data_IF_824549370096
#
_entry.id   IF_824549370096
#
_cell.length_a   1.000
_cell.length_b   1.000
_cell.length_c   1.000
_cell.angle_alpha   90.00
_cell.angle_beta   90.00
_cell.angle_gamma   90.00
#
_symmetry.space_group_name_H-M   'P 1'
#
loop_
_entity.id
_entity.type
_entity.pdbx_description
1 polymer ?
#
# COMPACT_ATOMS: atom_id res chain seq x y z
N UNK A 1 -1.39 12.06 33.08
CA UNK A 1 -2.04 11.26 31.82
C UNK A 1 -1.44 10.39 31.33
N UNK A 2 -2.34 9.41 31.55
CA UNK A 2 -1.35 7.67 30.68
C UNK A 2 -0.76 8.01 29.43
N UNK A 3 0.43 7.69 28.94
CA UNK A 3 0.94 7.75 27.97
C UNK A 3 0.55 6.28 27.16
N UNK A 4 -0.18 6.62 26.02
CA UNK A 4 -0.33 5.80 25.20
C UNK A 4 0.78 5.39 24.09
N UNK A 5 2.05 4.19 24.46
CA UNK A 5 2.80 4.00 23.34
C UNK A 5 2.05 4.10 21.90
N UNK A 6 2.17 5.36 21.52
CA UNK A 6 1.60 5.83 19.99
C UNK A 6 2.53 4.77 19.01
N UNK A 7 2.04 3.78 18.89
CA UNK A 7 2.61 2.83 17.96
C UNK A 7 2.26 3.13 16.42
N UNK A 8 3.08 3.91 15.66
CA UNK A 8 3.30 4.12 14.42
C UNK A 8 3.06 3.12 14.02
N UNK A 9 1.73 2.95 12.66
CA UNK A 9 1.99 1.94 11.61
C UNK A 9 1.72 2.38 10.21
N UNK A 10 1.99 2.11 9.54
CA UNK A 10 1.85 2.15 8.18
C UNK A 10 0.48 1.60 7.68
N UNK A 11 -0.11 2.53 6.97
CA UNK A 11 -1.53 2.42 6.80
C UNK A 11 -1.70 2.15 4.88
N UNK A 12 -0.76 2.83 4.32
CA UNK A 12 -0.67 2.32 2.96
C UNK A 12 0.64 3.05 2.09
N UNK A 13 0.99 2.47 1.23
CA UNK A 13 2.00 2.72 0.54
C UNK A 13 1.62 3.44 -1.12
N UNK A 14 2.04 4.57 -1.26
CA UNK A 14 1.94 4.97 -2.98
C UNK A 14 2.77 5.17 -3.98
N UNK A 15 3.00 4.86 -5.00
CA UNK A 15 3.95 4.83 -6.01
C UNK A 15 3.46 5.76 -7.37
N UNK A 16 4.76 5.75 -8.20
CA UNK A 16 4.29 6.54 -9.11
C UNK A 16 2.67 7.14 -9.28
N UNK A 17 2.39 8.27 -10.03
CA UNK A 17 1.81 8.90 -10.75
C UNK A 17 0.24 8.49 -9.61
N UNK A 18 0.18 8.49 -8.16
CA UNK A 18 -0.80 7.99 -6.83
C UNK A 18 -1.10 9.49 -6.82
N UNK A 19 -1.72 9.68 -6.71
CA UNK A 19 -2.60 10.73 -5.41
C UNK A 19 -2.93 10.51 -3.88
N UNK A 20 -2.57 11.57 -3.32
CA UNK A 20 -2.38 11.53 -2.13
C UNK A 20 -3.48 12.05 -1.17
N UNK A 21 -4.31 11.87 -0.37
CA UNK A 21 -5.20 12.66 0.48
C UNK A 21 -6.20 13.68 -0.28
N UNK A 22 -6.95 12.51 -1.07
CA UNK A 22 -8.26 12.57 -1.58
C UNK A 22 -9.48 12.72 -0.93
N UNK A 23 -9.36 11.57 0.65
CA UNK A 23 -10.52 11.83 1.18
C UNK A 23 -9.81 13.05 2.53
N UNK A 24 -9.19 13.91 2.35
CA UNK A 24 -9.02 14.69 3.38
C UNK A 24 -9.46 15.90 1.95
N UNK A 25 -9.36 16.64 1.32
CA UNK A 25 -9.75 17.39 0.25
C UNK A 25 -11.75 17.15 0.29
N UNK A 26 -12.33 15.85 0.44
CA UNK A 26 -13.55 15.83 0.68
C UNK A 26 -13.94 15.71 1.95
N UNK A 27 -13.14 15.76 2.69
CA UNK A 27 -13.32 15.97 4.27
C UNK A 27 -13.10 17.11 4.77
N UNK A 28 -14.27 17.36 5.56
CA UNK A 28 -14.19 18.57 6.47
C UNK A 28 -13.42 18.32 7.63
N UNK A 29 -12.56 17.88 7.73
CA UNK A 29 -11.71 17.37 9.46
C UNK A 29 -10.24 17.40 8.77
N UNK A 30 -9.71 17.47 9.66
CA UNK A 30 -8.11 17.24 9.91
C UNK A 30 -8.09 16.20 9.89
N UNK A 31 -7.13 15.15 8.93
CA UNK A 31 -6.65 13.93 8.97
C UNK A 31 -5.69 13.84 9.83
N UNK A 32 -5.81 13.16 10.69
CA UNK A 32 -4.41 12.65 11.40
C UNK A 32 -3.01 11.76 10.74
N UNK A 33 -2.75 12.11 9.40
CA UNK A 33 -1.70 11.00 8.20
C UNK A 33 -0.40 11.82 8.74
N UNK A 34 0.24 11.39 8.39
CA UNK A 34 1.61 11.43 8.40
C UNK A 34 2.31 11.20 7.39
N UNK A 35 2.88 11.55 6.28
CA UNK A 35 3.70 11.34 5.23
C UNK A 35 4.84 11.37 5.19
N UNK A 36 5.84 10.10 5.08
CA UNK A 36 6.94 9.85 4.85
C UNK A 36 7.44 9.12 3.62
N UNK A 37 8.78 9.26 2.80
CA UNK A 37 9.41 9.07 2.06
C UNK A 37 10.10 7.73 1.94
N UNK A 38 10.13 6.77 1.52
CA UNK A 38 10.75 5.41 1.49
C UNK A 38 12.15 5.44 0.57
N UNK A 39 12.45 6.05 -0.53
CA UNK A 39 12.52 6.69 -1.65
C UNK A 39 12.76 7.93 -1.51
N UNK A 40 14.12 8.15 -2.62
CA UNK A 40 13.64 9.64 -3.38
C UNK A 40 12.95 9.27 -4.50
N UNK A 41 12.38 10.48 -3.57
CA UNK A 41 10.74 10.64 -4.03
C UNK A 41 10.36 12.38 -4.91
N UNK A 42 9.92 12.95 -5.63
CA UNK A 42 9.27 13.57 -6.37
C UNK A 42 8.21 14.01 -5.97
N UNK A 43 7.63 15.23 -5.00
CA UNK A 43 5.83 15.36 -5.14
C UNK A 43 5.37 16.46 -5.28
N UNK A 44 4.22 16.91 -5.84
CA UNK A 44 3.86 17.60 -6.39
C UNK A 44 2.18 17.69 -5.02
N UNK A 45 2.68 19.31 -4.60
CA UNK A 45 1.34 19.77 -3.45
C UNK A 45 0.70 20.35 -4.67
N UNK A 46 -0.55 19.86 -4.50
CA UNK A 46 -1.87 20.60 -5.44
C UNK A 46 -2.46 21.22 -4.25
N UNK A 47 -3.03 22.59 -4.26
CA UNK A 47 -4.02 23.51 -3.75
C UNK A 47 -5.16 22.63 -3.13
N UNK A 48 -5.94 22.25 -2.45
CA UNK A 48 -7.14 21.91 -2.56
C UNK A 48 -8.54 22.49 -3.06
N UNK A 49 -8.16 23.93 -3.08
CA UNK A 49 -9.22 24.45 -3.84
C UNK A 49 -9.12 24.72 -5.59
N UNK A 50 -8.11 24.32 -5.84
CA UNK A 50 -7.92 24.70 -6.73
C UNK A 50 -8.17 23.21 -7.67
N UNK A 51 -8.57 22.00 -6.90
CA UNK A 51 -8.70 21.07 -7.37
C UNK A 51 -10.18 20.62 -7.25
N UNK A 52 -11.07 21.72 -6.78
CA UNK A 52 -12.37 21.72 -6.02
C UNK A 52 -12.81 22.65 -7.38
N UNK A 53 -12.12 23.98 -7.79
CA UNK A 53 -12.90 24.64 -8.94
C UNK A 53 -12.71 24.17 -10.39
N UNK A 54 -11.98 22.89 -10.41
CA UNK A 54 -11.32 22.43 -11.89
C UNK A 54 -12.50 21.02 -11.55
N UNK A 55 -13.05 20.33 -10.43
CA UNK A 55 -14.11 19.77 -10.50
C UNK A 55 -15.62 20.34 -10.57
N UNK A 56 -14.83 21.72 -10.55
CA UNK A 56 -16.60 22.51 -10.48
C UNK A 56 -16.75 23.26 -12.22
N UNK A 57 -15.91 23.93 -12.22
CA UNK A 57 -16.13 23.93 -13.71
C UNK A 57 -15.80 23.20 -14.94
N UNK A 58 -15.49 21.65 -14.79
CA UNK A 58 -15.66 20.90 -15.37
C UNK A 58 -17.18 20.40 -15.77
N UNK A 59 -17.18 20.05 -17.54
CA UNK A 59 -17.98 19.35 -18.11
C UNK A 59 -18.11 17.55 -17.60
N UNK A 60 -16.64 17.51 -16.80
CA UNK A 60 -16.09 15.84 -16.67
C UNK A 60 -15.86 15.85 -15.23
N UNK A 61 -16.70 17.12 -14.03
CA UNK A 61 -16.74 17.11 -12.59
C UNK A 61 -16.97 15.64 -12.05
N UNK A 62 -18.72 15.42 -12.66
CA UNK A 62 -18.79 14.33 -12.10
C UNK A 62 -18.08 12.87 -11.86
N UNK A 63 -17.61 12.62 -13.34
CA UNK A 63 -16.90 11.68 -13.57
C UNK A 63 -15.35 11.82 -12.93
N UNK A 64 -14.91 12.47 -12.81
CA UNK A 64 -13.70 12.37 -11.53
C UNK A 64 -14.14 12.06 -10.14
N UNK A 65 -15.03 13.09 -9.52
CA UNK A 65 -15.65 12.26 -8.25
C UNK A 65 -15.97 10.71 -8.26
N UNK A 66 -16.49 10.44 -9.59
CA UNK A 66 -16.71 9.03 -9.22
C UNK A 66 -16.11 8.03 -9.48
N UNK A 67 -14.75 8.40 -9.81
CA UNK A 67 -13.07 7.84 -10.41
C UNK A 67 -12.84 7.97 -8.77
N UNK A 68 -12.61 8.83 -7.89
CA UNK A 68 -12.55 9.12 -6.89
C UNK A 68 -13.21 8.37 -5.96
N UNK A 69 -14.36 8.22 -5.53
CA UNK A 69 -15.11 7.54 -4.37
C UNK A 69 -14.77 5.32 -4.97
N UNK A 70 -14.66 5.73 -6.68
CA UNK A 70 -14.15 3.99 -6.86
C UNK A 70 -13.52 3.76 -5.86
N UNK A 71 -11.62 4.51 -6.45
CA UNK A 71 -10.61 3.83 -5.68
C UNK A 71 -10.92 4.19 -4.07
N UNK A 72 -11.81 5.15 -3.50
CA UNK A 72 -11.58 5.26 -2.13
C UNK A 72 -12.62 3.69 -1.69
N UNK A 73 -13.65 3.23 -2.43
CA UNK A 73 -14.24 2.04 -2.06
C UNK A 73 -13.71 0.47 -2.37
N UNK A 74 -12.72 0.84 -3.90
CA UNK A 74 -11.55 -0.25 -3.71
C UNK A 74 -10.59 -0.39 -2.47
N UNK A 75 -10.19 0.46 -2.12
CA UNK A 75 -9.05 1.03 -1.02
C UNK A 75 -9.86 0.16 0.41
N UNK A 76 -11.00 0.26 0.31
CA UNK A 76 -11.77 0.57 2.05
C UNK A 76 -12.18 -1.01 1.75
N UNK A 77 -12.52 -1.77 0.78
CA UNK A 77 -12.77 -3.12 0.55
C UNK A 77 -11.59 -4.33 0.78
N UNK A 78 -10.49 -3.64 0.24
CA UNK A 78 -8.73 -3.64 0.70
C UNK A 78 -8.79 -4.24 1.94
N UNK A 79 -8.58 -3.06 2.44
CA UNK A 79 -8.54 -2.96 3.98
C UNK A 79 -9.35 -3.60 4.54
N UNK A 80 -10.28 -3.84 4.27
CA UNK A 80 -11.80 -4.76 4.74
C UNK A 80 -10.85 -6.03 4.80
N UNK A 81 -10.58 -6.63 3.85
CA UNK A 81 -10.22 -8.42 3.54
C UNK A 81 -8.82 -8.26 4.10
N UNK A 82 -8.11 -7.17 4.25
CA UNK A 82 -6.78 -7.28 4.54
C UNK A 82 -6.72 -7.98 6.23
N UNK A 83 -7.73 -6.79 6.57
CA UNK A 83 -7.51 -7.06 8.57
C UNK A 83 -7.92 -7.99 9.03
N UNK A 84 -8.53 -9.00 8.36
CA UNK A 84 -9.41 -10.22 8.97
C UNK A 84 -8.23 -11.49 7.86
N UNK A 85 -6.99 -11.35 7.48
CA UNK A 85 -6.31 -11.88 7.03
C UNK A 85 -5.31 -12.49 8.85
N UNK A 86 -4.14 -13.61 8.67
CA UNK A 86 -3.44 -14.04 9.40
C UNK A 86 -2.51 -13.70 9.24
N UNK A 87 -1.00 -13.74 9.80
CA UNK A 87 -0.30 -12.87 9.68
C UNK A 87 0.58 -13.26 8.89
N UNK A 88 0.99 -14.79 8.43
CA UNK A 88 1.13 -15.09 7.18
C UNK A 88 0.88 -14.79 6.08
N UNK A 89 -0.80 -14.58 5.95
CA UNK A 89 -1.29 -14.34 4.41
C UNK A 89 -0.93 -12.48 4.28
N UNK A 90 -1.44 -12.00 5.28
CA UNK A 90 -0.80 -10.26 5.49
C UNK A 90 0.52 -10.24 4.69
N UNK A 91 1.53 -10.85 5.34
CA UNK A 91 2.83 -10.46 4.66
C UNK A 91 2.79 -11.22 3.45
N UNK A 92 2.11 -12.08 2.89
CA UNK A 92 1.84 -12.17 1.05
C UNK A 92 1.33 -11.38 0.38
N UNK A 93 0.21 -10.71 0.95
CA UNK A 93 -1.23 -9.69 0.63
C UNK A 93 0.00 -8.40 0.57
N UNK A 94 0.64 -8.35 1.25
CA UNK A 94 1.53 -6.62 1.35
C UNK A 94 2.68 -7.14 0.37
N UNK A 95 3.21 -8.26 0.00
CA UNK A 95 4.43 -8.53 -0.82
C UNK A 95 3.62 -8.40 -2.57
N UNK A 96 3.10 -8.60 -2.48
CA UNK A 96 1.77 -8.66 -3.81
C UNK A 96 1.42 -7.16 -3.97
N UNK A 97 1.10 -6.55 -2.99
CA UNK A 97 0.91 -5.15 -3.06
C UNK A 97 1.98 -4.53 -3.38
N UNK A 98 3.13 -4.74 -2.70
CA UNK A 98 4.32 -3.55 -2.97
C UNK A 98 4.85 -3.98 -4.41
N UNK A 99 4.35 -5.27 -4.86
CA UNK A 99 4.85 -5.49 -6.12
C UNK A 99 3.95 -4.72 -7.04
N UNK A 100 2.56 -4.51 -6.88
CA UNK A 100 1.71 -4.15 -7.80
C UNK A 100 1.61 -2.52 -7.89
N UNK A 101 2.57 -2.03 -7.12
CA UNK A 101 2.73 -0.34 -6.79
C UNK A 101 3.81 0.32 -7.82
N UNK A 102 4.90 -0.99 -8.44
CA UNK A 102 6.32 -0.68 -9.27
C UNK A 102 5.17 -0.52 -10.74
N UNK A 103 5.84 0.79 -11.10
CA UNK A 103 5.77 1.20 -12.35
C UNK A 103 7.16 1.37 -12.97
N UNK A 104 7.70 0.46 -13.96
CA UNK A 104 9.14 0.12 -14.86
C UNK A 104 9.51 -0.61 -14.28
N UNK A 105 9.90 -1.25 -13.13
CA UNK A 105 10.57 -2.36 -12.68
C UNK A 105 10.52 -3.65 -13.36
N UNK A 106 11.53 -4.53 -13.66
CA UNK A 106 11.43 -6.14 -13.43
C UNK A 106 9.98 -6.44 -13.02
N UNK A 107 9.26 -7.41 -13.62
CA UNK A 107 7.66 -8.13 -12.92
C UNK A 107 9.06 -8.82 -11.88
N UNK A 108 7.49 -9.09 -10.74
CA UNK A 108 7.90 -10.13 -9.43
C UNK A 108 9.38 -9.88 -8.68
N UNK A 109 9.39 -8.67 -8.36
CA UNK A 109 10.30 -7.32 -7.26
C UNK A 109 9.86 -6.76 -6.52
N UNK A 110 10.06 -6.24 -5.67
CA UNK A 110 9.94 -5.41 -4.73
C UNK A 110 10.56 -3.90 -4.67
N UNK A 111 10.34 -2.84 -4.39
CA UNK A 111 11.09 -1.75 -4.36
C UNK A 111 12.08 -1.89 -3.47
N UNK A 112 13.53 -1.54 -3.79
CA UNK A 112 14.58 -2.12 -3.25
C UNK A 112 14.56 -1.38 -1.97
N UNK A 113 14.57 -0.15 -1.84
CA UNK A 113 14.12 0.28 -0.45
C UNK A 113 13.52 -0.25 0.67
N UNK A 114 12.43 -1.01 -0.09
CA UNK A 114 11.58 -2.13 1.28
C UNK A 114 12.48 -2.75 2.06
N UNK A 115 12.35 -3.22 3.28
CA UNK A 115 12.69 -3.62 4.58
C UNK A 115 11.52 -4.73 5.18
N UNK A 116 11.97 -5.34 6.18
CA UNK A 116 11.47 -6.04 7.14
C UNK A 116 10.97 -5.34 7.99
N UNK A 117 10.91 -4.39 8.44
CA UNK A 117 10.23 -3.20 9.40
C UNK A 117 9.20 -2.48 8.60
N UNK A 118 9.03 -1.93 7.10
CA UNK A 118 8.02 -1.45 6.09
C UNK A 118 7.07 -2.33 6.21
N UNK A 119 7.60 -3.65 6.10
CA UNK A 119 6.44 -4.97 6.27
C UNK A 119 5.79 -5.34 7.44
N UNK A 120 6.70 -5.28 8.98
CA UNK A 120 6.36 -5.67 9.92
C UNK A 120 5.38 -4.28 10.42
N UNK A 121 5.53 -2.81 10.05
CA UNK A 121 4.88 -2.27 10.40
C UNK A 121 3.27 -2.16 9.63
N UNK A 122 3.09 -2.29 8.48
CA UNK A 122 2.69 -2.35 7.64
C UNK A 122 1.23 -3.73 7.70
N UNK A 123 1.63 -4.77 7.79
CA UNK A 123 1.33 -5.76 8.99
C UNK A 123 0.73 -5.82 9.94
N UNK A 124 0.92 -4.64 10.90
CA UNK A 124 1.10 -4.68 12.17
C UNK A 124 1.22 -5.93 12.83
N UNK A 125 2.14 -6.25 12.60
CA UNK A 125 3.00 -7.64 13.26
C UNK A 125 4.56 -7.16 13.89
N UNK A 126 5.10 -8.11 14.46
CA UNK A 126 6.70 -7.69 15.38
C UNK A 126 7.50 -7.96 14.08
N UNK A 127 8.49 -7.47 13.96
CA UNK A 127 9.68 -7.56 13.15
C UNK A 127 10.05 -8.87 13.15
N UNK A 128 10.15 -9.85 14.30
CA UNK A 128 10.77 -10.44 14.49
C UNK A 128 9.84 -11.76 14.10
N UNK A 129 8.67 -11.58 14.09
CA UNK A 129 7.37 -12.59 13.88
C UNK A 129 7.65 -12.12 12.20
N UNK A 130 7.95 -11.53 11.68
CA UNK A 130 7.77 -11.00 10.14
C UNK A 130 9.28 -11.19 9.47
N UNK A 131 10.18 -11.31 10.58
CA UNK A 131 11.76 -12.08 9.52
C UNK A 131 11.25 -13.38 9.52
N UNK A 132 10.65 -14.13 10.53
CA UNK A 132 10.34 -15.60 10.49
C UNK A 132 9.52 -16.44 9.32
N UNK A 133 8.43 -15.31 8.84
CA UNK A 133 7.62 -15.85 7.83
C UNK A 133 7.95 -15.92 6.51
N UNK A 134 9.33 -14.40 6.63
CA UNK A 134 9.57 -14.23 5.53
C UNK A 134 11.25 -14.94 5.03
N UNK A 135 11.57 -15.57 6.24
CA UNK A 135 12.78 -17.02 5.76
C UNK A 135 12.14 -17.87 5.86
N UNK A 136 10.76 -18.19 6.38
CA UNK A 136 9.63 -19.41 5.36
C UNK A 136 9.82 -19.05 4.08
N UNK A 137 9.05 -18.34 3.55
CA UNK A 137 8.56 -18.64 2.47
C UNK A 137 10.16 -18.41 1.29
N UNK A 138 11.14 -18.03 1.89
CA UNK A 138 12.50 -18.41 0.96
C UNK A 138 12.86 -19.35 0.72
N UNK A 139 12.77 -20.17 2.19
CA UNK A 139 13.46 -21.99 2.35
C UNK A 139 12.02 -22.40 1.57
N UNK A 140 10.87 -21.76 1.39
CA UNK A 140 9.32 -22.56 0.60
C UNK A 140 9.77 -22.39 -1.23
N UNK A 141 11.21 -21.59 -1.10
CA UNK A 141 11.45 -21.23 -2.69
C UNK A 141 10.01 -19.75 -3.26
N UNK A 142 9.17 -19.32 -2.46
CA UNK A 142 7.91 -18.52 -2.96
C UNK A 142 8.98 -16.96 -3.20
N UNK A 143 9.90 -16.51 -2.43
CA UNK A 143 10.44 -15.27 -2.47
C UNK A 143 11.97 -15.58 -2.40
N UNK A 144 12.38 -14.70 -3.04
CA UNK A 144 13.87 -14.58 -2.82
C UNK A 144 14.29 -12.95 -2.09
N UNK A 145 15.13 -13.81 -0.76
CA UNK A 145 15.28 -11.86 0.16
C UNK A 145 16.63 -11.44 0.14
N UNK A 146 17.42 -12.22 -0.62
CA UNK A 146 19.07 -11.83 -0.70
C UNK A 146 19.36 -12.16 -2.25
N UNK A 147 20.28 -11.14 -2.79
CA UNK A 147 20.42 -10.02 -2.69
C UNK A 147 19.39 -9.25 -2.87
N UNK A 148 18.94 -8.04 -2.35
CA UNK A 148 17.93 -6.77 -2.59
C UNK A 148 17.93 -6.41 -4.02
N UNK A 149 16.70 -6.20 -4.79
CA UNK A 149 15.32 -6.11 -3.89
C UNK A 149 14.53 -7.34 -3.73
N UNK A 150 13.63 -7.43 -2.72
CA UNK A 150 13.08 -8.77 -2.99
C UNK A 150 12.64 -8.90 -4.00
N UNK A 151 12.44 -10.44 -4.48
CA UNK A 151 12.03 -10.92 -5.49
C UNK A 151 10.95 -11.99 -4.96
N UNK A 152 9.46 -11.93 -5.80
CA UNK A 152 8.44 -12.81 -5.91
C UNK A 152 8.79 -13.88 -6.93
N UNK A 153 9.23 -15.22 -6.09
CA UNK A 153 9.59 -16.83 -7.47
C UNK A 153 8.27 -17.03 -7.87
N UNK A 154 7.30 -17.13 -6.88
CA UNK A 154 6.01 -17.72 -7.00
C UNK A 154 4.82 -17.52 -6.50
N UNK A 155 4.31 -15.73 -7.10
CA UNK A 155 3.56 -15.27 -7.00
C UNK A 155 1.82 -15.72 -7.40
N UNK A 156 1.99 -16.96 -7.64
CA UNK A 156 0.80 -17.82 -7.94
C UNK A 156 0.63 -18.10 -6.73
N UNK A 157 1.37 -18.99 -5.52
CA UNK A 157 1.31 -19.60 -5.00
C UNK A 157 1.01 -18.71 -3.40
N UNK A 158 1.50 -17.48 -3.21
CA UNK A 158 1.22 -16.22 -2.77
C UNK A 158 -0.43 -15.89 -2.78
N UNK A 159 -0.76 -15.70 -4.22
CA UNK A 159 -2.59 -14.78 -4.61
C UNK A 159 -3.04 -16.35 -3.98
N UNK A 160 -2.49 -17.42 -4.21
CA UNK A 160 -3.76 -18.88 -3.27
C UNK A 160 -3.78 -18.22 -1.96
N UNK A 161 -2.61 -18.29 -1.10
CA UNK A 161 -2.65 -18.23 0.13
C UNK A 161 -3.71 -16.45 0.53
N UNK A 162 -3.80 -15.65 -0.27
CA UNK A 162 -4.73 -14.50 0.38
C UNK A 162 -6.09 -14.54 -0.32
N UNK A 163 -6.05 -15.14 -1.25
CA UNK A 163 -7.57 -15.98 -1.48
C UNK A 163 -8.92 -14.79 -2.13
N UNK A 164 -7.39 -13.31 -2.38
CA UNK A 164 -8.58 -12.03 -3.33
C UNK A 164 -7.46 -11.81 -3.85
N UNK A 165 -8.46 -10.90 -4.84
CA UNK A 165 -7.60 -10.02 -5.82
C UNK A 165 -7.09 -8.28 -5.15
N UNK A 166 -5.49 -8.28 -5.01
CA UNK A 166 -4.93 -7.29 -4.57
C UNK A 166 -5.13 -5.67 -5.55
N UNK A 167 -6.18 -4.76 -4.74
CA UNK A 167 -6.05 -3.48 -5.04
C UNK A 167 -4.88 -3.12 -5.81
N UNK A 168 -4.56 -2.86 -6.69
CA UNK A 168 -3.23 -2.52 -7.32
C UNK A 168 -3.45 -2.97 -8.78
N UNK A 169 -4.07 -4.17 -8.86
CA UNK A 169 -4.19 -4.45 -10.67
C UNK A 169 -4.59 -3.52 -11.79
N UNK A 170 -5.60 -2.85 -11.32
CA UNK A 170 -6.72 -1.88 -12.37
C UNK A 170 -6.19 -0.51 -12.28
N UNK A 171 -5.18 -0.48 -13.37
CA UNK A 171 -4.69 0.86 -14.33
C UNK A 171 -6.45 0.84 -14.81
#
# INVERSE_FOLDING_TARGET
MASHNDKEATVSFSGDGEFIGFASLLSNKNNRYELGTISETTAYFIDPLFVLNVIDASGWGTSILLKFIENLTQSANYYGKFNLLQAKEKIAASLLYLESKKQGQSEGHLPKEICQYDLASYCQITREYTTRILSQFEEQGLVKLTPKPIALLDSCTLKAMVGFEIAGSLH
#
